data_IF_408204883607
#
_entry.id   IF_408204883607
#
_cell.length_a   1.000
_cell.length_b   1.000
_cell.length_c   1.000
_cell.angle_alpha   90.00
_cell.angle_beta   90.00
_cell.angle_gamma   90.00
#
_symmetry.space_group_name_H-M   'P 1'
#
loop_
_entity.id
_entity.type
_entity.pdbx_description
1 polymer ?
#
# COMPACT_ATOMS: atom_id res chain seq x y z
N UNK A 1 -11.44 -12.79 -3.43
CA UNK A 1 -10.67 -12.13 -4.16
C UNK A 1 -10.16 -12.83 -5.23
N UNK A 2 -10.71 -12.29 -6.53
CA UNK A 2 -10.53 -12.71 -8.00
C UNK A 2 -8.96 -12.27 -8.16
N UNK A 3 -8.11 -13.36 -9.24
CA UNK A 3 -6.91 -13.06 -9.24
C UNK A 3 -6.63 -11.96 -9.78
N UNK A 4 -7.00 -11.47 -10.54
CA UNK A 4 -6.28 -9.79 -11.04
C UNK A 4 -6.06 -8.79 -10.06
N UNK A 5 -7.37 -8.45 -9.25
CA UNK A 5 -7.31 -7.91 -7.86
C UNK A 5 -6.11 -8.30 -6.97
N UNK A 6 -5.92 -9.61 -6.50
CA UNK A 6 -4.77 -9.99 -5.93
C UNK A 6 -3.53 -9.62 -6.45
N UNK A 7 -3.61 -9.51 -7.56
CA UNK A 7 -2.38 -9.14 -8.72
C UNK A 7 -2.16 -7.90 -8.36
N UNK A 8 -3.02 -6.86 -8.50
CA UNK A 8 -3.00 -5.41 -8.82
C UNK A 8 -2.37 -5.04 -6.92
N UNK A 9 -3.36 -5.59 -6.05
CA UNK A 9 -3.04 -5.30 -4.40
C UNK A 9 -1.19 -5.79 -4.20
N UNK A 10 -1.32 -7.19 -4.68
CA UNK A 10 0.52 -7.26 -4.30
C UNK A 10 1.22 -6.84 -5.37
N UNK A 11 1.12 -5.81 -6.24
CA UNK A 11 2.02 -5.59 -7.22
C UNK A 11 1.89 -3.58 -6.47
N UNK A 12 1.12 -3.40 -5.88
CA UNK A 12 0.82 -1.73 -5.66
C UNK A 12 1.70 -2.36 -3.74
N UNK A 13 1.86 -2.89 -3.42
CA UNK A 13 2.09 -3.10 -2.01
C UNK A 13 3.94 -2.97 -2.23
N UNK A 14 4.40 -4.27 -3.23
CA UNK A 14 5.73 -4.58 -3.16
C UNK A 14 6.28 -3.07 -4.18
N UNK A 15 5.60 -2.04 -4.81
CA UNK A 15 5.78 -1.31 -5.12
C UNK A 15 6.06 0.10 -3.64
N UNK A 16 5.32 0.20 -3.05
CA UNK A 16 5.40 0.99 -1.75
C UNK A 16 6.49 0.21 -0.68
N UNK A 17 6.59 -0.81 -0.33
CA UNK A 17 7.67 -1.47 0.23
C UNK A 17 8.91 -1.42 -0.39
N UNK A 18 9.44 -1.46 -1.81
CA UNK A 18 10.15 -1.07 -2.22
C UNK A 18 11.37 0.38 -2.39
N UNK A 19 10.37 1.27 -1.75
CA UNK A 19 10.97 2.24 -1.56
C UNK A 19 11.24 3.15 -0.30
N UNK A 20 11.07 1.99 0.73
CA UNK A 20 11.62 1.90 2.22
C UNK A 20 13.18 1.68 2.57
N UNK A 21 13.76 2.70 3.38
CA UNK A 21 15.23 2.03 3.38
C UNK A 21 15.50 0.88 4.13
N UNK A 22 16.30 0.55 3.33
CA UNK A 22 16.52 -0.98 3.92
C UNK A 22 17.11 -1.36 5.03
N UNK A 23 17.55 -0.87 6.12
CA UNK A 23 17.13 -0.60 7.65
C UNK A 23 15.96 -0.64 8.06
N UNK A 24 14.84 -0.32 7.52
CA UNK A 24 13.78 -0.28 8.16
C UNK A 24 12.92 -1.66 7.82
N UNK A 25 13.27 -2.53 6.40
CA UNK A 25 13.24 -4.07 5.87
C UNK A 25 12.50 -5.13 7.20
N UNK A 26 13.46 -5.37 8.42
CA UNK A 26 12.69 -6.14 9.20
C UNK A 26 11.69 -5.29 10.10
N UNK A 27 11.53 -4.07 10.39
CA UNK A 27 10.69 -3.69 11.01
C UNK A 27 9.23 -3.84 10.87
N UNK A 28 8.29 -3.87 12.12
CA UNK A 28 6.46 -4.52 11.25
C UNK A 28 6.29 -3.35 10.68
N UNK A 29 5.98 -1.50 10.95
CA UNK A 29 5.51 -0.29 10.17
C UNK A 29 6.29 -0.52 9.05
N UNK A 30 7.02 -0.84 8.73
CA UNK A 30 7.55 -0.84 7.16
C UNK A 30 7.68 -2.27 6.42
N UNK A 31 6.90 -2.95 6.89
CA UNK A 31 6.39 -4.43 6.45
C UNK A 31 5.08 -4.56 5.54
N UNK A 32 4.67 -5.68 5.39
CA UNK A 32 2.95 -5.91 4.80
C UNK A 32 2.47 -6.04 5.95
N UNK A 33 2.90 -6.22 6.86
CA UNK A 33 2.13 -6.68 8.31
C UNK A 33 1.86 -5.35 8.66
N UNK A 34 2.16 -4.01 8.66
CA UNK A 34 2.18 -2.79 8.93
C UNK A 34 0.98 -1.97 7.92
N UNK A 35 0.30 -3.02 7.28
CA UNK A 35 -0.50 -2.06 5.82
C UNK A 35 -1.98 -2.58 5.99
N UNK A 36 -2.79 -1.83 5.39
CA UNK A 36 -4.06 -2.36 5.05
C UNK A 36 -4.22 -2.35 3.12
N UNK A 37 -4.40 -2.53 2.59
CA UNK A 37 -4.96 -2.62 1.18
C UNK A 37 -6.03 -2.96 0.89
N UNK A 38 -6.98 -1.93 -0.20
CA UNK A 38 -8.23 -1.81 -0.01
C UNK A 38 -8.38 -1.40 -2.07
N UNK A 39 -8.91 -2.55 -2.56
CA UNK A 39 -8.75 -2.46 -3.49
C UNK A 39 -10.25 -2.27 -4.35
N UNK A 40 -10.30 -1.22 -5.08
CA UNK A 40 -11.32 -1.10 -6.08
C UNK A 40 -11.14 -1.37 -7.37
N UNK A 41 -12.03 -1.71 -8.25
CA UNK A 41 -12.15 -1.79 -9.50
C UNK A 41 -13.27 -0.79 -10.59
N UNK A 42 -12.41 -0.20 -11.48
CA UNK A 42 -13.64 0.33 -12.16
C UNK A 42 -12.84 0.73 -13.74
N UNK A 43 -13.74 -0.12 -14.69
CA UNK A 43 -13.36 0.05 -16.29
C UNK A 43 -12.21 -1.43 -16.43
N UNK A 44 -11.88 -1.96 -16.10
CA UNK A 44 -10.38 -2.99 -15.61
C UNK A 44 -9.36 -2.43 -15.14
N UNK A 45 -9.57 -1.24 -14.74
CA UNK A 45 -8.19 -0.84 -14.39
C UNK A 45 -8.30 -0.94 -12.57
N UNK A 46 -7.33 -1.47 -11.65
CA UNK A 46 -7.43 -1.39 -10.28
C UNK A 46 -6.92 -0.36 -9.64
N UNK A 47 -7.89 0.51 -8.84
CA UNK A 47 -7.44 1.29 -7.39
C UNK A 47 -6.95 0.59 -6.51
N UNK A 48 -5.79 0.42 -6.56
CA UNK A 48 -5.41 0.29 -4.80
C UNK A 48 -4.98 1.39 -3.83
N UNK A 49 -5.63 1.60 -2.91
CA UNK A 49 -5.04 2.12 -1.56
C UNK A 49 -4.73 1.35 -0.78
N UNK A 50 -3.28 1.79 -0.12
CA UNK A 50 -2.06 1.30 0.87
C UNK A 50 -2.54 2.37 1.99
N UNK A 51 -3.05 2.15 2.95
CA UNK A 51 -2.90 2.85 4.01
C UNK A 51 -1.92 2.18 4.96
N UNK A 52 -0.77 2.99 5.97
CA UNK A 52 -0.34 2.63 7.16
C UNK A 52 -0.69 1.94 8.33
N UNK A 53 -0.81 0.94 8.93
CA UNK A 53 -1.30 0.30 9.95
C UNK A 53 -0.13 0.36 11.13
N UNK A 54 0.37 1.09 11.74
CA UNK A 54 1.11 1.66 12.63
C UNK A 54 0.34 0.21 14.33
N UNK A 55 -0.59 0.67 14.21
CA UNK A 55 -1.52 -0.03 15.22
C UNK A 55 -1.25 -1.66 15.09
N UNK A 56 -1.46 -2.25 14.29
CA UNK A 56 -1.02 -3.66 13.77
C UNK A 56 0.27 -4.04 14.42
N UNK A 57 1.37 -2.74 14.47
CA UNK A 57 2.88 -3.16 15.12
C UNK A 57 3.14 -2.19 16.62
N UNK A 58 2.38 -2.11 16.95
CA UNK A 58 2.25 -1.87 18.50
C UNK A 58 2.55 0.00 18.48
N UNK A 59 1.99 0.78 17.72
CA UNK A 59 2.53 2.09 18.20
C UNK A 59 4.16 2.26 18.92
N UNK A 60 4.89 2.41 17.79
CA UNK A 60 6.40 2.48 18.35
C UNK A 60 6.30 3.92 18.21
N UNK A 61 7.21 4.92 19.32
CA UNK A 61 7.57 6.30 19.60
C UNK A 61 7.91 6.80 18.64
N UNK A 62 7.34 8.22 17.96
CA UNK A 62 7.40 8.74 17.15
C UNK A 62 6.55 7.89 15.54
N UNK A 63 5.33 7.34 16.01
CA UNK A 63 4.62 6.95 14.89
C UNK A 63 3.44 8.32 14.44
N UNK A 64 3.81 8.92 12.96
CA UNK A 64 2.97 9.96 12.84
C UNK A 64 1.50 9.45 12.46
N UNK A 65 0.38 10.09 13.20
CA UNK A 65 -1.16 9.45 13.60
C UNK A 65 -1.61 10.83 12.52
N UNK A 66 -0.99 11.16 11.64
CA UNK A 66 -1.58 11.85 10.92
C UNK A 66 -2.90 11.38 9.94
N UNK A 67 -4.29 11.87 10.16
CA UNK A 67 -5.39 11.07 9.68
C UNK A 67 -5.06 10.79 7.86
N UNK A 68 -5.85 9.66 7.51
CA UNK A 68 -5.68 10.13 5.84
C UNK A 68 -4.08 9.75 5.54
N UNK A 69 -3.09 9.76 5.96
CA UNK A 69 -1.92 9.42 5.01
C UNK A 69 -2.05 7.93 4.25
N UNK A 70 -2.20 7.68 3.21
CA UNK A 70 -2.13 6.80 2.26
C UNK A 70 -1.72 6.97 1.23
N UNK A 71 -1.30 6.12 0.05
CA UNK A 71 -1.34 6.33 -0.97
C UNK A 71 -2.46 5.17 -2.25
N UNK A 72 -2.74 6.07 -3.17
CA UNK A 72 -3.39 5.11 -4.10
C UNK A 72 -2.67 5.29 -5.06
N UNK A 73 -2.83 3.61 -6.23
CA UNK A 73 -2.18 3.33 -6.91
C UNK A 73 -3.41 2.48 -8.17
N UNK A 74 -3.01 3.40 -9.85
CA UNK A 74 -3.95 2.75 -10.61
C UNK A 74 -3.02 1.24 -10.94
N UNK A 75 -3.86 0.19 -11.30
CA UNK A 75 -3.07 -1.00 -11.84
C UNK A 75 -4.12 -1.58 -12.69
N UNK A 76 -2.81 -2.49 -13.87
CA UNK A 76 -3.72 -3.00 -14.83
C UNK A 76 -4.04 -4.68 -14.35
N UNK A 77 -4.95 -5.33 -15.52
CA UNK A 77 -5.10 -6.91 -14.53
C UNK A 77 -3.79 -7.43 -14.72
N UNK A 78 -3.03 -6.79 -15.45
CA UNK A 78 -1.89 -7.96 -15.77
C UNK A 78 -0.81 -7.51 -13.75
N UNK A 79 -1.03 -6.60 -13.47
CA UNK A 79 -0.45 -5.93 -12.32
C UNK A 79 0.44 -5.29 -12.51
N UNK A 80 0.24 -4.38 -13.42
CA UNK A 80 1.43 -3.27 -13.89
C UNK A 80 0.58 -2.04 -13.60
N UNK A 81 1.43 -1.31 -12.74
CA UNK A 81 1.48 -0.23 -11.96
C UNK A 81 1.48 1.11 -12.85
N UNK A 82 0.20 1.30 -13.19
CA UNK A 82 -0.03 2.62 -14.13
C UNK A 82 0.21 3.76 -14.25
N UNK A 83 -0.23 4.26 -12.52
CA UNK A 83 -0.16 5.65 -11.75
C UNK A 83 0.23 5.60 -10.38
N UNK A 84 0.29 6.63 -9.97
CA UNK A 84 0.88 6.50 -8.27
C UNK A 84 0.69 7.85 -7.84
N UNK A 85 -0.33 8.02 -6.83
CA UNK A 85 -0.76 9.17 -6.43
C UNK A 85 -0.10 8.88 -4.62
N UNK A 86 0.54 9.85 -4.43
CA UNK A 86 1.36 9.84 -2.90
C UNK A 86 1.19 10.08 -2.00
N UNK A 87 -0.04 11.19 -1.75
CA UNK A 87 -0.90 12.05 -0.88
C UNK A 87 -2.06 12.40 -1.64
N UNK A 88 -2.91 12.52 -0.14
CA UNK A 88 -4.46 13.22 -0.48
C UNK A 88 -4.07 14.35 -0.05
N UNK A 89 -4.36 15.60 -0.83
CA UNK A 89 -4.64 16.83 -0.37
C UNK A 89 -5.85 17.22 0.60
#
# INVERSE_FOLDING_TARGET
MDGPAVLAAHAALQRRLSRYPKEYAKSCAFSAKGMEVIVGEERGIYFVRINPRPDKCGWAPGTVLAFDEFELYAVSPEGKVLARYPYMP
#
